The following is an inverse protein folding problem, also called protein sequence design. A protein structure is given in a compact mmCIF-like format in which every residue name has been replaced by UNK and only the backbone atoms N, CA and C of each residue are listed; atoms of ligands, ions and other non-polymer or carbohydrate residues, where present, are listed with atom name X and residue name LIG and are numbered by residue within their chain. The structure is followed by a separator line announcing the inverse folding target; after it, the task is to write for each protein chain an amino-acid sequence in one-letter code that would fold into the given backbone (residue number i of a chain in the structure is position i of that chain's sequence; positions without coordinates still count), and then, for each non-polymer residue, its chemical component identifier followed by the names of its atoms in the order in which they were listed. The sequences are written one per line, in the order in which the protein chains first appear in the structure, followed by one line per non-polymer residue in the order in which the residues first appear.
data_IF_852859011018
#
_entry.id   IF_852859011018
#
_cell.length_a   1.000
_cell.length_b   1.000
_cell.length_c   1.000
_cell.angle_alpha   90.00
_cell.angle_beta   90.00
_cell.angle_gamma   90.00
#
_symmetry.space_group_name_H-M   'P 1'
#
loop_
_entity.id
_entity.type
_entity.pdbx_description
1 polymer ?
#
# COMPACT_ATOMS: atom_id res chain seq x y z
N UNK A 1 3.56 13.06 13.35
CA UNK A 1 2.60 12.90 12.31
C UNK A 1 2.46 11.13 11.94
N UNK A 2 1.70 10.69 11.84
CA UNK A 2 1.16 8.99 11.62
C UNK A 2 1.63 8.77 10.32
N UNK A 3 2.69 8.00 9.87
CA UNK A 3 3.02 7.23 8.46
C UNK A 3 2.58 6.02 8.67
N UNK A 4 1.53 5.69 7.02
CA UNK A 4 1.14 4.11 7.04
C UNK A 4 2.22 3.71 6.44
N UNK A 5 2.63 2.73 6.59
CA UNK A 5 3.73 1.34 5.54
C UNK A 5 2.58 1.11 3.99
N UNK A 6 3.12 1.34 3.56
CA UNK A 6 2.14 1.11 2.21
C UNK A 6 2.80 0.01 1.14
N UNK A 7 4.45 -0.57 1.63
CA UNK A 7 4.56 -1.61 1.11
C UNK A 7 6.33 -1.45 0.49
N UNK A 8 6.74 -2.04 -0.47
CA UNK A 8 8.11 -1.50 -0.81
C UNK A 8 8.64 -0.87 -2.16
N UNK A 9 10.01 -0.60 -2.66
CA UNK A 9 9.70 -0.32 -3.60
C UNK A 9 9.90 -1.41 -4.62
N UNK A 10 9.14 -1.32 -5.97
CA UNK A 10 9.25 -2.53 -7.11
C UNK A 10 10.81 -2.70 -7.35
N UNK A 11 10.64 -4.46 -7.99
CA UNK A 11 11.77 -4.99 -8.54
C UNK A 11 11.19 -4.72 -10.05
N UNK A 12 12.29 -4.60 -11.49
CA UNK A 12 12.10 -4.86 -12.49
C UNK A 12 11.54 -6.16 -12.81
N UNK A 13 10.75 -6.46 -14.18
CA UNK A 13 10.02 -7.74 -14.72
C UNK A 13 10.81 -8.77 -15.31
N UNK A 14 12.14 -8.29 -15.38
CA UNK A 14 13.22 -9.29 -15.98
C UNK A 14 14.21 -9.27 -14.61
N UNK A 15 14.73 -10.87 -14.01
CA UNK A 15 15.70 -11.16 -13.71
C UNK A 15 17.02 -11.37 -15.05
N UNK A 16 17.34 -10.51 -15.08
CA UNK A 16 18.70 -9.79 -16.21
C UNK A 16 19.79 -10.29 -14.95
N UNK A 17 20.61 -11.28 -15.28
CA UNK A 17 21.46 -12.09 -14.33
C UNK A 17 21.51 -11.91 -12.86
N UNK A 18 22.27 -12.11 -11.82
CA UNK A 18 22.63 -12.20 -10.43
C UNK A 18 22.57 -10.82 -10.15
N UNK A 19 21.14 -10.30 -10.12
CA UNK A 19 20.97 -9.01 -9.12
C UNK A 19 21.37 -9.01 -7.54
N UNK A 20 21.84 -8.55 -6.78
CA UNK A 20 22.26 -8.78 -5.77
C UNK A 20 20.61 -8.72 -4.72
N UNK A 21 20.78 -9.10 -3.69
CA UNK A 21 19.29 -8.71 -3.19
C UNK A 21 19.49 -6.94 -2.46
N UNK A 22 18.82 -6.19 -3.64
CA UNK A 22 18.56 -4.74 -3.31
C UNK A 22 17.76 -4.22 -2.32
N UNK A 23 18.01 -3.49 -1.45
CA UNK A 23 17.70 -3.06 0.09
C UNK A 23 16.84 -2.02 -0.77
N UNK A 24 15.07 -2.80 -0.07
CA UNK A 24 14.00 -2.76 -0.67
C UNK A 24 13.65 -0.85 0.10
N UNK A 25 13.63 -0.03 -0.26
CA UNK A 25 13.06 0.78 0.88
C UNK A 25 11.54 1.05 0.70
N UNK A 26 11.35 0.68 2.09
CA UNK A 26 10.22 0.91 2.44
C UNK A 26 9.42 2.26 2.04
N UNK A 27 8.02 2.01 1.85
CA UNK A 27 7.01 3.03 0.81
C UNK A 27 6.56 3.47 2.05
N UNK A 28 6.18 4.94 2.66
CA UNK A 28 5.41 5.15 3.37
C UNK A 28 4.43 6.58 3.16
N UNK A 29 3.04 6.51 3.75
CA UNK A 29 2.53 7.55 3.48
C UNK A 29 1.81 8.30 4.66
N UNK A 30 1.84 9.78 4.43
CA UNK A 30 1.46 10.60 5.67
C UNK A 30 -0.14 10.34 5.41
N UNK A 31 -0.67 9.87 6.71
CA UNK A 31 -2.18 9.79 7.41
C UNK A 31 -3.02 10.88 6.31
N UNK A 32 -2.52 12.60 6.95
CA UNK A 32 -3.05 13.29 6.30
C UNK A 32 -3.17 13.40 4.75
N UNK A 33 -2.50 12.55 3.76
CA UNK A 33 -2.52 12.66 3.00
C UNK A 33 -4.18 11.98 2.28
N UNK A 34 -4.99 10.72 3.56
CA UNK A 34 -6.07 10.82 3.06
C UNK A 34 -7.07 11.47 2.90
N UNK A 35 -7.40 13.06 3.62
CA UNK A 35 -8.13 14.09 3.31
C UNK A 35 -8.14 14.28 1.69
N UNK A 36 -7.45 13.98 1.30
CA UNK A 36 -7.13 14.71 -0.06
C UNK A 36 -7.77 13.38 -1.17
N UNK A 37 -8.19 12.16 -0.59
CA UNK A 37 -9.08 11.31 -0.95
C UNK A 37 -7.57 10.43 -2.00
N UNK A 38 -7.88 8.97 -1.87
CA UNK A 38 -7.03 8.06 -2.16
C UNK A 38 -7.69 7.05 -3.33
N UNK A 39 -7.12 7.11 -4.59
CA UNK A 39 -8.20 5.72 -5.27
C UNK A 39 -6.78 4.84 -5.72
N UNK A 40 -7.15 3.38 -5.97
CA UNK A 40 -6.26 2.15 -5.79
C UNK A 40 -6.90 1.91 -8.01
N UNK A 41 -5.70 2.09 -8.57
CA UNK A 41 -6.17 1.98 -9.66
C UNK A 41 -5.42 0.83 -10.65
N UNK A 42 -5.61 -0.11 -11.35
CA UNK A 42 -5.43 -1.29 -11.77
C UNK A 42 -5.91 -2.31 -12.31
N UNK A 43 -5.58 -3.39 -13.43
CA UNK A 43 -6.41 -4.58 -14.04
C UNK A 43 -6.59 -5.46 -12.29
N UNK A 44 -7.84 -6.35 -12.98
CA UNK A 44 -8.04 -7.35 -11.98
C UNK A 44 -6.68 -8.42 -11.50
N UNK A 45 -6.67 -9.14 -10.52
CA UNK A 45 -5.25 -9.33 -9.94
C UNK A 45 -4.38 -8.63 -9.66
N UNK A 46 -4.48 -7.01 -10.07
CA UNK A 46 -3.05 -6.11 -9.36
C UNK A 46 -2.78 -5.90 -8.13
N UNK A 47 -3.83 -6.37 -7.21
CA UNK A 47 -3.26 -6.14 -6.14
C UNK A 47 -3.84 -4.49 -5.36
N UNK A 48 -5.22 -4.15 -6.18
CA UNK A 48 -6.09 -3.12 -5.71
C UNK A 48 -6.81 -2.97 -4.49
N UNK A 49 -7.20 -4.33 -4.05
CA UNK A 49 -7.76 -4.19 -3.39
C UNK A 49 -6.99 -4.91 -1.57
N UNK A 50 -5.86 -5.16 -1.89
CA UNK A 50 -4.69 -5.41 -1.17
C UNK A 50 -4.07 -4.28 -0.70
N UNK A 51 -3.89 -3.47 -1.18
CA UNK A 51 -3.33 -1.64 -1.53
C UNK A 51 -4.58 -1.36 -0.54
N UNK A 52 -6.15 -1.16 -0.80
CA UNK A 52 -7.30 -0.50 0.22
C UNK A 52 -6.91 -1.25 1.53
N UNK A 53 -6.99 -2.51 1.26
CA UNK A 53 -7.04 -3.39 2.86
C UNK A 53 -5.72 -2.61 3.87
N UNK A 54 -4.43 -3.10 3.26
CA UNK A 54 -3.42 -2.42 4.08
C UNK A 54 -3.03 -1.10 4.59
N UNK A 55 -4.11 -0.08 3.46
CA UNK A 55 -4.35 1.17 4.01
C UNK A 55 -4.84 1.40 4.99
N UNK A 56 -6.29 0.91 5.18
CA UNK A 56 -7.18 0.55 6.62
C UNK A 56 -6.32 0.17 7.64
N UNK A 57 -5.60 -1.09 7.40
CA UNK A 57 -4.75 -2.22 8.72
C UNK A 57 -4.33 -1.23 9.13
N UNK A 58 -3.01 0.07 8.52
CA UNK A 58 -2.49 0.72 8.93
C UNK A 58 -2.66 2.26 9.62
N UNK A 59 -4.59 1.99 9.14
CA UNK A 59 -5.60 3.26 9.99
C UNK A 59 -5.91 2.81 11.46
N UNK A 60 -6.19 1.50 11.19
CA UNK A 60 -6.47 1.00 12.86
C UNK A 60 -5.21 0.63 13.72
N UNK A 61 -4.30 0.41 12.85
CA UNK A 61 -3.02 0.51 14.11
C UNK A 61 -2.24 1.93 14.21
N UNK A 62 -2.65 2.85 13.88
CA UNK A 62 -2.58 4.59 14.36
C UNK A 62 -4.38 4.80 15.40
N UNK A 63 -4.45 4.45 15.24
CA UNK A 63 -6.28 4.40 16.41
C UNK A 63 -6.97 5.25 15.55
N UNK A 64 -6.82 5.13 14.07
CA UNK A 64 -7.29 5.90 12.98
C UNK A 64 -8.79 4.95 12.72
N UNK A 65 -10.50 5.70 12.88
CA UNK A 65 -11.48 4.33 12.64
C UNK A 65 -11.80 4.94 10.73
N UNK A 66 -11.82 3.47 10.88
CA UNK A 66 -12.54 3.59 9.25
C UNK A 66 -13.77 2.55 9.07
N UNK A 67 -14.46 3.42 7.87
CA UNK A 67 -15.85 2.22 7.52
C UNK A 67 -15.60 1.85 6.16
N UNK A 68 -15.53 0.72 6.46
CA UNK A 68 -15.42 -0.06 5.27
C UNK A 68 -16.70 -0.80 4.04
N UNK A 69 -17.05 -0.92 3.42
CA UNK A 69 -17.37 -0.97 2.36
C UNK A 69 -16.91 -1.61 0.84
N UNK A 70 -17.13 -3.11 1.50
CA UNK A 70 -16.12 -4.49 1.38
C UNK A 70 -16.90 -5.26 0.42
N UNK A 71 -17.49 -5.57 -0.71
CA UNK A 71 -18.80 -6.43 -1.15
C UNK A 71 -17.83 -7.83 -1.70
N UNK A 72 -16.26 -7.66 -1.40
CA UNK A 72 -15.73 -9.36 -1.68
C UNK A 72 -15.36 -10.12 -0.33
N UNK A 73 -15.35 -9.20 0.91
CA UNK A 73 -14.84 -9.54 1.98
C UNK A 73 -13.27 -9.66 2.15
#
# INVERSE_FOLDING_TARGET
MSEFFIGFDRMPKTPEGDVPAIERPALHLEADTLLRHMMALGSSGSGKTVLCKVVIEEMIRHGLPAICIDPQG
#
